data_IF_218633113107
#
_entry.id   IF_218633113107
#
_cell.length_a   1.000
_cell.length_b   1.000
_cell.length_c   1.000
_cell.angle_alpha   90.00
_cell.angle_beta   90.00
_cell.angle_gamma   90.00
#
_symmetry.space_group_name_H-M   'P 1'
#
loop_
_entity.id
_entity.type
_entity.pdbx_description
1 polymer ?
#
# COMPACT_ATOMS: atom_id res chain seq x y z
N UNK A 1 20.27 -17.05 1.10
CA UNK A 1 19.98 -16.44 -0.45
C UNK A 1 20.91 -14.98 -0.76
N UNK A 2 22.25 -15.10 -1.38
CA UNK A 2 22.97 -14.32 -1.81
C UNK A 2 21.82 -13.12 -2.26
N UNK A 3 21.86 -11.85 -2.21
CA UNK A 3 21.32 -10.64 -3.27
C UNK A 3 21.89 -10.32 -4.39
N UNK A 4 21.27 -9.92 -5.24
CA UNK A 4 21.20 -9.50 -6.76
C UNK A 4 22.02 -7.89 -6.49
N UNK A 5 22.56 -7.14 -7.76
CA UNK A 5 23.17 -5.94 -7.11
C UNK A 5 22.86 -4.44 -7.24
N UNK A 6 22.95 -4.07 -5.86
CA UNK A 6 22.40 -2.75 -5.48
C UNK A 6 22.65 -1.58 -5.82
N UNK A 7 22.30 -0.06 -5.78
CA UNK A 7 22.95 1.07 -6.05
C UNK A 7 22.50 2.08 -5.37
N UNK A 8 22.03 3.09 -6.38
CA UNK A 8 21.75 4.64 -5.47
C UNK A 8 20.97 5.61 -6.92
N UNK A 9 19.75 6.74 -6.56
CA UNK A 9 18.68 7.03 -7.22
C UNK A 9 19.14 7.81 -8.05
N UNK A 10 20.47 8.53 -8.16
CA UNK A 10 21.52 9.65 -8.64
C UNK A 10 22.42 9.51 -9.15
N UNK A 11 23.53 8.17 -8.28
CA UNK A 11 24.85 9.15 -8.10
C UNK A 11 26.29 8.42 -8.34
N UNK A 12 26.18 7.17 -9.50
CA UNK A 12 27.34 6.42 -9.26
C UNK A 12 27.27 5.00 -10.39
N UNK A 13 27.75 3.75 -9.49
CA UNK A 13 29.01 3.14 -9.13
C UNK A 13 29.41 1.45 -8.48
N UNK A 14 27.65 0.91 -7.76
CA UNK A 14 28.24 -0.55 -7.60
C UNK A 14 27.52 -0.94 -6.40
N UNK A 15 26.77 -1.78 -6.16
CA UNK A 15 26.38 -2.22 -4.29
C UNK A 15 25.17 -4.04 -4.80
N UNK A 16 24.35 -4.34 -3.77
CA UNK A 16 23.72 -5.57 -3.98
C UNK A 16 22.21 -5.87 -3.54
N UNK A 17 21.08 -5.78 -4.60
CA UNK A 17 19.75 -6.59 -4.60
C UNK A 17 18.39 -5.62 -3.47
N UNK A 18 17.66 -4.80 -3.47
CA UNK A 18 17.12 -3.55 -2.74
C UNK A 18 17.17 -2.72 -3.87
N UNK A 19 17.19 -2.52 -5.37
CA UNK A 19 17.71 -1.58 -6.11
C UNK A 19 17.39 -1.40 -7.44
N UNK A 20 17.32 -0.13 -8.72
CA UNK A 20 18.52 0.79 -8.38
C UNK A 20 19.46 1.15 -9.63
N UNK A 21 19.67 -0.20 -10.94
CA UNK A 21 20.08 0.28 -12.08
C UNK A 21 21.69 0.63 -12.05
N UNK A 22 23.08 -0.08 -12.33
CA UNK A 22 23.89 0.80 -11.64
C UNK A 22 24.45 1.52 -10.76
N UNK A 23 23.22 2.06 -10.42
CA UNK A 23 23.58 3.25 -9.20
C UNK A 23 23.91 5.30 -9.68
N UNK A 24 23.22 5.28 -11.49
CA UNK A 24 22.52 6.80 -11.35
C UNK A 24 21.05 6.11 -11.25
N UNK A 25 20.65 5.44 -11.93
CA UNK A 25 19.70 4.11 -11.25
C UNK A 25 18.87 4.37 -9.91
N UNK A 26 17.88 4.38 -10.87
CA UNK A 26 16.22 4.15 -10.15
C UNK A 26 15.91 2.94 -9.83
N UNK A 27 15.22 2.83 -9.13
CA UNK A 27 14.19 1.55 -8.92
C UNK A 27 14.27 0.96 -7.20
N UNK A 28 13.14 0.36 -6.82
CA UNK A 28 13.46 -0.29 -5.53
C UNK A 28 13.50 1.28 -4.65
N UNK A 29 12.75 2.53 -4.78
CA UNK A 29 13.14 3.82 -4.24
C UNK A 29 11.53 4.27 -3.79
N UNK A 30 11.41 4.57 -2.41
CA UNK A 30 10.47 5.82 -1.97
C UNK A 30 11.14 7.33 -2.62
N UNK A 31 10.06 7.59 -3.25
CA UNK A 31 10.44 9.27 -3.47
C UNK A 31 9.42 10.00 -2.58
N UNK A 32 10.27 11.19 -2.12
CA UNK A 32 9.45 12.21 -1.52
C UNK A 32 9.12 13.43 -3.11
N UNK A 33 7.76 13.73 -2.95
CA UNK A 33 7.42 14.75 -3.87
C UNK A 33 7.86 16.28 -3.28
N UNK A 34 8.73 16.63 -4.26
CA UNK A 34 8.65 18.23 -4.05
C UNK A 34 8.38 18.91 -5.34
N UNK A 35 8.45 20.48 -4.40
CA UNK A 35 7.46 21.38 -4.83
C UNK A 35 6.86 21.63 -6.29
N UNK A 36 6.26 22.53 -7.16
CA UNK A 36 5.94 21.78 -8.53
C UNK A 36 6.66 23.48 -9.15
N UNK A 37 7.67 23.37 -9.49
CA UNK A 37 8.75 24.57 -9.92
C UNK A 37 7.69 24.23 -11.62
N UNK A 38 7.26 25.68 -11.99
CA UNK A 38 6.83 25.34 -13.68
C UNK A 38 5.97 24.38 -13.93
N UNK A 39 5.52 23.62 -12.67
CA UNK A 39 4.18 22.74 -13.88
C UNK A 39 5.15 20.72 -13.77
N UNK A 40 6.46 21.44 -13.13
CA UNK A 40 7.30 19.93 -13.35
C UNK A 40 7.18 19.17 -11.78
N UNK A 41 6.95 18.08 -11.63
CA UNK A 41 6.71 17.33 -10.46
C UNK A 41 8.21 16.90 -9.87
N UNK A 42 8.91 17.31 -9.10
CA UNK A 42 10.73 17.12 -8.34
C UNK A 42 10.18 15.40 -7.56
N UNK A 43 11.35 14.75 -7.66
CA UNK A 43 11.26 13.49 -6.66
C UNK A 43 12.45 13.15 -6.25
N UNK A 44 12.71 13.76 -4.98
CA UNK A 44 13.60 12.98 -3.63
C UNK A 44 13.84 11.78 -3.84
N UNK A 45 14.35 10.67 -4.24
CA UNK A 45 14.60 9.26 -3.45
C UNK A 45 15.06 9.40 -1.90
N UNK A 46 14.57 8.47 -1.61
CA UNK A 46 14.71 8.52 0.23
C UNK A 46 15.77 7.23 0.92
N UNK A 47 15.19 6.56 0.36
CA UNK A 47 15.25 5.17 0.25
C UNK A 47 15.48 3.71 -0.62
N UNK A 48 15.68 2.93 -0.23
CA UNK A 48 15.72 1.95 -1.34
C UNK A 48 15.60 0.39 -0.85
N UNK A 49 15.03 -0.34 -1.73
CA UNK A 49 14.01 -1.27 -1.58
C UNK A 49 14.16 -2.84 -2.08
N UNK A 50 14.15 -4.16 -1.86
CA UNK A 50 14.32 -5.55 -2.60
C UNK A 50 12.24 -6.00 -2.97
N UNK A 51 11.54 -5.18 -2.43
CA UNK A 51 10.26 -5.31 -3.51
C UNK A 51 9.57 -4.14 -3.09
N UNK A 52 8.26 -3.72 -3.85
CA UNK A 52 7.37 -3.13 -3.30
C UNK A 52 7.12 -3.08 -1.82
N UNK A 53 7.29 -4.17 -1.23
CA UNK A 53 6.40 -4.36 0.34
C UNK A 53 7.70 -3.80 0.70
N UNK A 54 8.47 -4.13 1.10
CA UNK A 54 9.93 -3.32 1.63
C UNK A 54 10.14 -1.70 1.55
N UNK A 55 9.87 -1.31 0.23
CA UNK A 55 9.11 -0.10 0.31
C UNK A 55 8.29 0.65 0.78
N UNK A 56 7.58 -0.19 0.77
CA UNK A 56 5.81 0.17 1.17
C UNK A 56 5.82 0.44 2.98
N UNK A 57 6.40 -0.82 3.59
CA UNK A 57 6.84 -1.23 5.15
C UNK A 57 7.72 0.18 5.64
N UNK A 58 8.57 0.63 4.74
CA UNK A 58 9.34 1.85 5.06
C UNK A 58 8.76 3.31 4.90
N UNK A 59 7.80 3.63 3.49
CA UNK A 59 6.85 4.36 3.44
C UNK A 59 5.95 4.53 4.73
N UNK A 60 5.49 3.86 5.08
CA UNK A 60 4.30 3.85 6.55
C UNK A 60 5.36 4.25 7.59
N UNK A 61 6.27 3.43 7.69
CA UNK A 61 7.75 3.94 8.69
C UNK A 61 7.77 5.53 9.09
N UNK A 62 7.59 6.04 7.88
CA UNK A 62 8.76 7.27 7.86
C UNK A 62 7.28 8.65 8.11
N UNK A 63 6.30 7.91 7.50
CA UNK A 63 4.85 8.56 8.15
C UNK A 63 4.68 8.28 9.13
N UNK A 64 4.61 6.98 10.07
CA UNK A 64 4.02 7.20 11.46
C UNK A 64 5.65 8.13 12.56
N UNK A 65 6.44 7.91 12.14
CA UNK A 65 8.13 8.92 12.49
C UNK A 65 7.83 10.50 12.33
N UNK A 66 6.87 10.64 11.54
CA UNK A 66 6.07 12.29 11.33
C UNK A 66 6.56 13.01 10.33
N UNK A 67 6.78 12.36 9.23
CA UNK A 67 6.96 12.28 7.61
C UNK A 67 5.86 12.80 6.91
N UNK A 68 4.93 13.52 7.30
CA UNK A 68 3.22 13.35 6.69
C UNK A 68 3.38 14.02 5.26
N UNK A 69 3.86 13.33 4.24
CA UNK A 69 4.26 13.95 2.75
C UNK A 69 3.60 12.99 1.91
N UNK A 70 2.96 13.28 1.14
CA UNK A 70 2.80 12.16 -0.16
C UNK A 70 4.57 11.73 -0.61
N UNK A 71 4.37 10.17 -0.65
CA UNK A 71 5.64 9.37 -1.07
C UNK A 71 4.95 8.67 -2.80
N UNK A 72 6.25 7.73 -3.19
CA UNK A 72 5.99 7.86 -4.98
C UNK A 72 6.75 6.66 -4.31
N UNK A 73 6.68 5.33 -4.61
CA UNK A 73 7.27 3.78 -4.60
C UNK A 73 7.56 4.01 -6.27
N UNK A 74 9.00 3.69 -6.58
CA UNK A 74 9.77 3.58 -7.79
C UNK A 74 9.86 2.38 -8.21
N UNK A 75 9.21 1.30 -8.18
CA UNK A 75 9.34 -0.25 -8.88
C UNK A 75 10.02 -0.72 -9.88
N UNK A 76 10.88 -0.25 -10.13
CA UNK A 76 11.57 -0.80 -11.47
C UNK A 76 11.40 0.20 -12.42
N UNK A 77 10.60 1.37 -12.36
CA UNK A 77 9.94 2.36 -13.44
C UNK A 77 8.58 2.33 -13.03
N UNK A 78 7.95 1.65 -12.13
CA UNK A 78 6.42 1.67 -11.96
C UNK A 78 6.24 2.64 -10.57
N UNK A 79 6.13 3.89 -11.14
CA UNK A 79 5.48 5.06 -10.19
C UNK A 79 4.22 4.78 -9.27
N UNK A 80 4.11 3.90 -8.29
CA UNK A 80 3.12 4.40 -7.46
C UNK A 80 2.83 5.39 -6.55
N UNK A 81 1.92 5.88 -6.51
CA UNK A 81 2.21 7.34 -6.06
C UNK A 81 1.22 6.63 -4.01
N UNK A 82 1.75 6.81 -3.51
CA UNK A 82 1.14 6.75 -1.62
C UNK A 82 1.02 8.20 -0.89
N UNK A 83 -0.02 8.29 -0.86
CA UNK A 83 -0.48 10.20 -0.87
C UNK A 83 -0.71 9.82 0.79
N UNK A 84 -0.31 10.78 1.38
CA UNK A 84 -0.23 10.76 3.15
C UNK A 84 -1.45 10.52 3.80
N UNK A 85 -2.68 10.87 3.20
CA UNK A 85 -4.41 10.00 3.74
C UNK A 85 -4.14 8.98 3.78
N UNK A 86 -3.65 8.13 2.87
CA UNK A 86 -3.93 6.29 2.63
C UNK A 86 -3.03 6.00 3.68
N UNK A 87 -1.80 6.70 4.35
CA UNK A 87 -0.93 5.89 5.03
C UNK A 87 -1.30 6.24 6.62
N UNK A 88 -2.61 7.48 7.03
CA UNK A 88 -3.24 7.49 8.47
C UNK A 88 -4.01 6.12 8.41
N UNK A 89 -3.59 5.92 9.89
CA UNK A 89 -4.03 4.49 10.19
C UNK A 89 -5.62 4.39 11.10
N UNK A 90 -6.89 3.83 10.36
CA UNK A 90 -8.27 3.67 10.33
C UNK A 90 -8.12 2.67 11.96
N UNK A 91 -8.75 3.07 12.99
CA UNK A 91 -9.49 1.94 13.68
C UNK A 91 -10.48 0.88 13.07
N UNK A 92 -10.23 -0.43 13.39
CA UNK A 92 -10.93 -1.31 13.20
C UNK A 92 -12.47 -1.61 14.08
N UNK A 93 -13.47 -0.89 13.56
CA UNK A 93 -14.75 -0.91 14.25
C UNK A 93 -15.10 -2.54 15.14
N UNK A 94 -14.87 -3.19 14.67
CA UNK A 94 -15.11 -5.03 14.78
C UNK A 94 -14.11 -5.69 16.51
N UNK A 95 -13.14 -4.48 16.62
CA UNK A 95 -11.64 -5.33 17.08
C UNK A 95 -11.00 -4.11 17.60
N UNK A 96 -11.24 -2.99 17.62
CA UNK A 96 -10.29 -1.52 18.18
C UNK A 96 -8.98 -1.84 17.90
N UNK A 97 -8.58 -2.52 16.72
CA UNK A 97 -7.19 -2.27 16.10
C UNK A 97 -7.04 -1.39 15.36
N UNK A 98 -6.26 -0.60 15.60
CA UNK A 98 -5.62 0.48 13.84
C UNK A 98 -5.03 -0.45 12.92
N UNK A 99 -5.24 -0.21 11.78
CA UNK A 99 -4.98 -0.84 10.33
C UNK A 99 -4.62 0.13 9.72
N UNK A 100 -4.18 0.42 8.10
CA UNK A 100 -3.98 1.47 7.40
C UNK A 100 -4.83 1.03 6.60
N UNK A 101 -5.74 2.28 5.40
CA UNK A 101 -7.05 1.95 4.55
C UNK A 101 -6.67 1.13 3.60
N UNK A 102 -5.51 0.37 3.31
CA UNK A 102 -5.44 -1.02 1.97
C UNK A 102 -5.54 -2.32 3.14
N UNK A 103 -4.89 -2.41 4.31
CA UNK A 103 -5.22 -3.57 5.06
C UNK A 103 -6.51 -3.56 5.67
N UNK A 104 -7.59 -2.95 4.97
CA UNK A 104 -9.02 -3.11 5.52
C UNK A 104 -9.81 -2.86 4.45
N UNK A 105 -10.41 -3.32 4.38
CA UNK A 105 -11.37 -4.30 2.98
C UNK A 105 -13.21 -4.04 3.17
N UNK A 106 -13.64 -3.36 2.64
CA UNK A 106 -14.91 -2.79 2.81
C UNK A 106 -15.88 -4.23 2.85
N UNK A 107 -16.66 -5.10 3.94
CA UNK A 107 -17.53 -5.82 3.84
C UNK A 107 -19.04 -5.37 2.89
N UNK A 108 -19.77 -6.29 3.08
CA UNK A 108 -21.53 -5.90 2.79
C UNK A 108 -21.95 -5.92 3.95
N UNK A 109 -23.44 -5.85 3.32
CA UNK A 109 -24.36 -6.86 4.72
C UNK A 109 -24.77 -8.50 3.59
N UNK A 110 -25.93 -8.94 4.14
CA UNK A 110 -26.67 -9.79 3.35
C UNK A 110 -26.82 -9.89 2.05
N UNK A 111 -27.71 -8.38 2.11
CA UNK A 111 -28.20 -8.16 0.28
C UNK A 111 -27.10 -7.62 -0.27
N UNK A 112 -25.75 -7.72 -0.12
CA UNK A 112 -24.80 -7.00 -0.86
C UNK A 112 -24.73 -5.59 -0.88
N UNK A 113 -24.85 -5.01 0.31
CA UNK A 113 -24.99 -3.49 0.52
C UNK A 113 -23.34 -3.24 0.99
N UNK A 114 -22.76 -2.27 0.73
CA UNK A 114 -21.39 -2.06 0.89
C UNK A 114 -21.42 -1.47 2.35
N UNK A 115 -20.66 -1.77 3.39
CA UNK A 115 -20.89 -1.29 5.06
C UNK A 115 -19.57 -1.06 5.37
N UNK A 116 -19.34 -0.37 6.50
CA UNK A 116 -18.04 -0.24 6.94
C UNK A 116 -16.68 -1.21 6.77
N UNK A 117 -15.23 -0.33 6.30
CA UNK A 117 -14.40 -0.81 6.36
C UNK A 117 -14.26 -1.52 8.05
N UNK A 118 -13.12 -2.92 8.17
CA UNK A 118 -12.69 -3.46 8.47
C UNK A 118 -11.45 -4.31 8.52
N UNK A 119 -10.36 -4.51 9.58
CA UNK A 119 -9.25 -4.74 8.82
C UNK A 119 -9.44 -6.17 8.06
N UNK A 120 -8.16 -6.80 7.77
CA UNK A 120 -8.39 -8.31 7.28
C UNK A 120 -8.62 -9.59 8.10
N UNK A 121 -8.48 -9.26 9.36
CA UNK A 121 -8.67 -10.38 9.82
C UNK A 121 -9.82 -10.32 10.49
N UNK A 122 -10.97 -9.08 10.56
CA UNK A 122 -12.05 -9.27 11.01
C UNK A 122 -12.89 -9.60 9.96
N UNK A 123 -12.25 -9.02 8.08
CA UNK A 123 -13.14 -9.53 7.16
C UNK A 123 -13.19 -10.83 6.89
N UNK A 124 -12.06 -11.68 6.70
CA UNK A 124 -11.88 -12.88 6.67
C UNK A 124 -12.56 -13.87 7.31
N UNK A 125 -12.64 -12.92 9.05
CA UNK A 125 -13.83 -14.33 9.91
C UNK A 125 -14.87 -13.85 9.66
N UNK A 126 -15.48 -12.43 9.22
CA UNK A 126 -16.95 -12.05 8.97
C UNK A 126 -17.25 -12.81 8.17
N UNK A 127 -16.64 -13.13 6.40
CA UNK A 127 -17.20 -13.90 5.25
C UNK A 127 -16.76 -15.16 5.53
N UNK A 128 -16.07 -15.55 6.30
CA UNK A 128 -16.25 -17.55 6.51
C UNK A 128 -17.36 -17.96 7.80
N UNK A 129 -17.65 -16.78 8.87
CA UNK A 129 -18.86 -17.43 9.64
C UNK A 129 -20.60 -17.15 9.11
N UNK A 130 -20.91 -15.53 9.45
CA UNK A 130 -21.85 -15.38 9.50
C UNK A 130 -22.14 -13.86 9.33
N UNK A 131 -21.79 -12.95 8.26
CA UNK A 131 -21.61 -12.11 7.37
C UNK A 131 -20.99 -11.03 8.35
N UNK A 132 -21.48 -9.88 8.29
CA UNK A 132 -21.54 -8.78 8.72
C UNK A 132 -22.63 -8.52 9.87
N UNK A 133 -23.60 -8.54 9.69
CA UNK A 133 -24.63 -8.37 10.23
C UNK A 133 -25.37 -9.65 11.02
N UNK A 134 -24.80 -11.07 10.71
CA UNK A 134 -25.60 -11.96 11.40
C UNK A 134 -26.13 -13.01 10.53
N UNK A 135 -26.19 -12.64 9.46
CA UNK A 135 -26.60 -13.36 8.48
C UNK A 135 -25.61 -14.21 7.55
N UNK A 136 -25.22 -15.83 7.38
CA UNK A 136 -23.73 -16.41 6.94
C UNK A 136 -24.03 -16.05 5.23
N UNK A 137 -23.03 -15.61 4.55
CA UNK A 137 -22.86 -15.50 3.09
C UNK A 137 -22.61 -16.91 2.56
N UNK A 138 -23.37 -17.45 1.51
CA UNK A 138 -23.40 -17.92 0.54
C UNK A 138 -23.53 -18.04 -0.86
N UNK A 139 -23.58 -18.83 -1.39
CA UNK A 139 -23.02 -18.82 -3.21
C UNK A 139 -24.77 -18.31 -3.71
N UNK A 140 -25.37 -18.38 -2.99
CA UNK A 140 -26.98 -17.28 -3.73
C UNK A 140 -26.45 -15.96 -3.61
N UNK A 141 -25.96 -15.63 -2.74
CA UNK A 141 -25.62 -14.53 -2.46
C UNK A 141 -24.36 -13.63 -3.43
N UNK A 142 -23.78 -14.71 -3.42
CA UNK A 142 -22.82 -14.26 -5.34
C UNK A 142 -23.60 -14.25 -6.68
N UNK A 143 -25.12 -14.08 -6.71
CA UNK A 143 -25.71 -13.96 -7.87
C UNK A 143 -25.70 -12.83 -8.62
N UNK A 144 -24.83 -12.62 -9.28
CA UNK A 144 -24.94 -11.69 -10.65
C UNK A 144 -25.52 -12.25 -11.95
N UNK A 145 -26.27 -13.58 -11.64
CA UNK A 145 -27.32 -13.65 -12.82
C UNK A 145 -28.34 -12.95 -12.90
N UNK A 146 -27.96 -11.72 -12.93
CA UNK A 146 -28.85 -11.02 -13.60
C UNK A 146 -28.55 -10.51 -15.11
N UNK A 147 -29.35 -10.94 -16.19
CA UNK A 147 -29.18 -11.41 -17.53
C UNK A 147 -29.09 -9.47 -17.73
N UNK A 148 -28.13 -9.50 -18.57
CA UNK A 148 -27.92 -7.97 -19.66
C UNK A 148 -26.94 -7.94 -20.66
#
# INVERSE_FOLDING_TARGET
MEKKNVNCPFCGYEKQIGADCPKCGRGGVILKVEDVAAGCRYHKPLSEHDSFDSAYEAACKLFDDGTWDDFLIDDGGHLTSLPGYRLVKETCPKCGKEARPFEMYGTRDYYGIPFRRVCAKCYERIMTTTGYDGVKYDERDENLDADY
#
